data_IF_304405246724
#
_entry.id   IF_304405246724
#
_cell.length_a   1.000
_cell.length_b   1.000
_cell.length_c   1.000
_cell.angle_alpha   90.00
_cell.angle_beta   90.00
_cell.angle_gamma   90.00
#
_symmetry.space_group_name_H-M   'P 1'
#
loop_
_entity.id
_entity.type
_entity.pdbx_description
1 polymer ?
#
# COMPACT_ATOMS: atom_id res chain seq x y z
N UNK A 1 22.90 8.25 -6.19
CA UNK A 1 23.51 8.06 -7.52
C UNK A 1 22.30 6.16 -7.46
N UNK A 2 21.46 6.07 -8.70
CA UNK A 2 20.87 4.92 -8.86
C UNK A 2 21.45 3.16 -8.76
N UNK A 3 20.92 2.71 -7.34
CA UNK A 3 21.48 1.39 -6.80
C UNK A 3 21.25 0.23 -7.58
N UNK A 4 21.87 0.14 -8.96
CA UNK A 4 21.43 -1.10 -9.79
C UNK A 4 22.45 -1.67 -10.29
N UNK A 5 22.63 -3.09 -9.94
CA UNK A 5 24.02 -3.94 -10.89
C UNK A 5 23.91 -5.08 -11.43
N UNK A 6 24.71 -5.30 -12.76
CA UNK A 6 24.27 -6.34 -13.71
C UNK A 6 24.98 -7.74 -13.46
N UNK A 7 24.47 -8.44 -13.37
CA UNK A 7 25.23 -10.30 -13.88
C UNK A 7 25.58 -10.98 -14.80
N UNK A 8 26.41 -11.15 -15.47
CA UNK A 8 26.91 -11.72 -16.52
C UNK A 8 26.94 -12.94 -16.94
N UNK A 9 26.90 -14.06 -15.99
CA UNK A 9 26.17 -15.65 -15.57
C UNK A 9 25.01 -15.65 -15.48
N UNK A 10 24.25 -14.60 -15.55
CA UNK A 10 22.65 -14.88 -15.63
C UNK A 10 22.17 -15.42 -17.28
N UNK A 11 21.45 -16.24 -16.72
CA UNK A 11 20.26 -16.62 -18.59
C UNK A 11 19.35 -15.20 -18.68
N UNK A 12 19.42 -13.87 -18.05
CA UNK A 12 18.62 -12.75 -18.30
C UNK A 12 19.42 -12.12 -18.99
N UNK A 13 19.02 -11.38 -20.04
CA UNK A 13 19.78 -10.26 -20.73
C UNK A 13 20.13 -9.16 -20.03
N UNK A 14 20.98 -8.53 -20.23
CA UNK A 14 21.36 -6.79 -19.37
C UNK A 14 20.20 -5.85 -19.57
N UNK A 15 19.47 -5.60 -20.30
CA UNK A 15 18.37 -5.49 -20.72
C UNK A 15 17.38 -5.57 -19.47
N UNK A 16 17.24 -6.68 -19.57
CA UNK A 16 16.05 -7.13 -18.70
C UNK A 16 16.14 -7.27 -16.86
N UNK A 17 17.31 -7.71 -16.97
CA UNK A 17 17.86 -7.29 -15.44
C UNK A 17 17.61 -5.86 -15.04
N UNK A 18 18.35 -4.74 -16.01
CA UNK A 18 18.23 -3.62 -15.86
C UNK A 18 16.69 -3.03 -15.49
N UNK A 19 15.96 -3.33 -16.58
CA UNK A 19 14.58 -3.10 -16.27
C UNK A 19 14.09 -3.06 -15.07
N UNK A 20 13.97 -4.45 -14.95
CA UNK A 20 13.39 -5.28 -13.44
C UNK A 20 13.82 -4.51 -12.24
N UNK A 21 15.32 -4.66 -12.13
CA UNK A 21 15.52 -3.58 -11.06
C UNK A 21 14.78 -2.43 -11.13
N UNK A 22 15.16 -1.11 -12.24
CA UNK A 22 14.77 0.10 -12.12
C UNK A 22 12.56 -0.07 -11.96
N UNK A 23 12.39 -0.78 -12.76
CA UNK A 23 11.15 -0.95 -12.30
C UNK A 23 10.46 -1.84 -10.58
N UNK A 24 11.51 -1.84 -10.14
CA UNK A 24 11.40 -2.84 -8.73
C UNK A 24 11.29 -1.49 -7.79
N UNK A 25 12.61 -0.72 -7.90
CA UNK A 25 12.75 0.49 -7.20
C UNK A 25 11.51 1.69 -7.26
N UNK A 26 11.21 1.77 -8.18
CA UNK A 26 10.03 2.90 -8.72
C UNK A 26 8.82 1.93 -7.61
N UNK A 27 8.20 0.65 -7.96
CA UNK A 27 7.21 0.26 -7.64
C UNK A 27 7.23 0.07 -5.70
N UNK A 28 8.23 0.08 -5.53
CA UNK A 28 9.11 -0.32 -3.88
C UNK A 28 8.81 0.87 -3.28
N UNK A 29 8.89 2.10 -3.82
CA UNK A 29 8.74 3.62 -3.41
C UNK A 29 10.30 4.12 -3.50
N UNK A 30 11.27 2.99 -3.41
CA UNK A 30 12.74 3.50 -2.94
C UNK A 30 13.00 4.31 -4.06
N UNK A 31 12.50 4.71 -5.39
CA UNK A 31 12.53 6.05 -6.59
C UNK A 31 11.51 6.31 -6.24
N UNK A 32 10.95 7.16 -5.74
CA UNK A 32 9.63 8.43 -4.97
C UNK A 32 9.00 8.91 -6.46
N UNK A 33 8.04 9.71 -7.12
CA UNK A 33 7.85 10.23 -7.82
C UNK A 33 8.21 11.19 -8.03
N UNK A 34 8.06 12.20 -9.08
CA UNK A 34 9.46 12.96 -9.40
C UNK A 34 10.67 13.04 -9.28
N UNK A 35 11.79 11.76 -9.18
CA UNK A 35 12.61 11.57 -8.77
C UNK A 35 13.46 11.74 -10.05
N UNK A 36 14.58 12.33 -10.70
CA UNK A 36 14.73 12.29 -11.41
C UNK A 36 16.32 11.21 -11.67
N UNK A 37 16.14 10.27 -12.97
CA UNK A 37 17.04 8.75 -13.24
C UNK A 37 18.10 10.01 -13.79
N UNK A 38 19.11 9.49 -13.49
CA UNK A 38 20.66 9.29 -15.10
C UNK A 38 19.98 9.49 -16.26
N UNK A 39 20.89 10.73 -16.66
CA UNK A 39 20.78 10.46 -18.07
C UNK A 39 21.41 8.59 -18.77
N UNK A 40 20.39 8.79 -19.95
CA UNK A 40 21.32 7.39 -20.31
C UNK A 40 22.58 7.10 -21.01
N UNK A 41 23.66 8.69 -21.20
CA UNK A 41 24.49 7.94 -20.92
C UNK A 41 25.53 8.18 -19.49
N UNK A 42 25.05 8.66 -18.41
CA UNK A 42 25.43 8.65 -17.08
C UNK A 42 25.04 7.09 -16.64
N UNK A 43 24.09 6.56 -16.97
CA UNK A 43 23.85 5.34 -16.60
C UNK A 43 24.46 4.01 -17.17
N UNK A 44 24.82 4.94 -18.61
CA UNK A 44 25.85 3.65 -19.65
C UNK A 44 26.93 3.63 -19.33
N UNK A 45 27.90 4.89 -18.85
CA UNK A 45 29.03 4.71 -18.33
C UNK A 45 29.05 4.05 -16.67
N UNK A 46 28.23 4.08 -15.94
CA UNK A 46 28.09 3.93 -14.70
C UNK A 46 28.25 2.14 -14.73
N UNK A 47 27.52 1.58 -15.48
CA UNK A 47 27.17 0.37 -15.63
C UNK A 47 28.02 -0.49 -16.65
N UNK A 48 28.83 0.51 -17.30
CA UNK A 48 29.96 0.01 -18.44
C UNK A 48 29.29 -0.73 -19.85
N UNK A 49 28.03 -0.61 -20.02
CA UNK A 49 27.07 -1.04 -20.40
C UNK A 49 26.69 0.02 -21.78
N UNK A 50 26.33 -0.91 -22.90
CA UNK A 50 25.66 -0.02 -24.63
C UNK A 50 24.86 0.95 -24.35
N UNK A 51 25.14 2.04 -24.54
CA UNK A 51 24.18 3.05 -24.13
C UNK A 51 22.79 2.97 -24.96
N UNK A 52 22.52 1.94 -26.36
CA UNK A 52 21.53 1.67 -26.61
C UNK A 52 20.67 0.79 -25.58
N UNK A 53 21.17 -0.16 -24.42
CA UNK A 53 20.41 -1.10 -23.55
C UNK A 53 19.86 -0.12 -22.99
N UNK A 54 20.25 0.67 -22.29
CA UNK A 54 20.07 1.53 -21.33
C UNK A 54 18.54 2.77 -21.95
N UNK A 55 18.80 2.97 -23.11
CA UNK A 55 17.95 3.74 -23.87
C UNK A 55 16.73 3.01 -24.06
N UNK A 56 16.93 1.58 -24.46
CA UNK A 56 15.55 0.96 -24.75
C UNK A 56 14.91 1.00 -23.43
N UNK A 57 15.57 0.15 -22.59
CA UNK A 57 14.89 0.18 -20.83
C UNK A 57 13.98 1.50 -20.98
N UNK A 58 14.63 2.50 -20.89
CA UNK A 58 14.09 4.04 -20.74
C UNK A 58 13.01 3.92 -21.52
N UNK A 59 13.06 3.98 -22.77
CA UNK A 59 11.78 3.91 -23.49
C UNK A 59 10.52 2.72 -23.17
N UNK A 60 11.05 1.49 -22.61
CA UNK A 60 9.98 0.66 -22.21
C UNK A 60 9.33 0.76 -20.67
N UNK A 61 10.26 1.74 -20.45
CA UNK A 61 9.67 2.31 -18.80
C UNK A 61 8.62 3.16 -18.82
N UNK A 62 9.70 3.91 -20.05
CA UNK A 62 8.54 5.11 -20.76
C UNK A 62 6.77 4.62 -20.77
N UNK A 63 7.25 3.74 -21.60
CA UNK A 63 5.58 3.24 -22.74
C UNK A 63 4.76 2.60 -21.65
N UNK A 64 5.34 1.43 -20.48
CA UNK A 64 4.67 1.72 -19.17
C UNK A 64 4.32 2.33 -18.10
N UNK A 65 4.70 3.55 -18.77
CA UNK A 65 4.11 4.83 -18.10
C UNK A 65 4.96 5.36 -16.47
N UNK A 66 6.30 4.16 -16.01
CA UNK A 66 6.32 4.35 -14.77
C UNK A 66 7.57 5.75 -14.79
N UNK A 67 8.11 6.35 -16.06
CA UNK A 67 8.86 7.67 -16.28
C UNK A 67 8.50 8.25 -17.23
N UNK A 68 8.39 9.83 -17.24
CA UNK A 68 7.79 10.68 -17.94
C UNK A 68 9.79 11.33 -18.72
N UNK A 69 9.74 11.47 -19.96
CA UNK A 69 10.81 11.72 -20.22
C UNK A 69 10.75 12.92 -21.58
N UNK A 70 11.11 14.01 -21.10
CA UNK A 70 10.84 15.45 -21.98
C UNK A 70 12.21 15.81 -22.37
N UNK A 71 12.29 15.92 -23.59
CA UNK A 71 13.71 16.58 -24.10
C UNK A 71 14.01 17.85 -23.51
N UNK A 72 15.00 17.69 -23.07
CA UNK A 72 15.90 19.18 -22.42
C UNK A 72 15.33 19.37 -21.07
N UNK A 73 14.45 18.08 -20.13
CA UNK A 73 14.31 18.33 -18.39
C UNK A 73 15.16 16.85 -18.05
N UNK A 74 15.33 15.66 -18.96
CA UNK A 74 15.92 14.32 -18.41
C UNK A 74 14.85 13.51 -18.19
N UNK A 75 14.71 12.60 -17.68
CA UNK A 75 13.89 11.42 -17.47
C UNK A 75 13.50 11.29 -16.06
N UNK A 76 12.54 11.39 -15.59
CA UNK A 76 11.47 11.75 -13.91
C UNK A 76 10.66 10.44 -13.91
N UNK A 77 10.85 10.30 -12.78
CA UNK A 77 9.73 8.89 -12.58
C UNK A 77 9.04 9.68 -12.58
N UNK A 78 7.52 9.07 -13.12
CA UNK A 78 5.81 8.98 -13.13
C UNK A 78 5.83 9.26 -11.27
N UNK A 79 4.39 10.38 -11.53
CA UNK A 79 3.86 10.22 -10.04
C UNK A 79 2.60 8.83 -10.32
N UNK A 80 2.59 7.98 -9.35
CA UNK A 80 1.97 6.27 -9.02
C UNK A 80 0.62 7.17 -9.03
N UNK A 81 0.27 8.68 -9.18
CA UNK A 81 -1.28 8.89 -9.14
C UNK A 81 -1.59 8.34 -11.20
N UNK A 82 -0.44 8.34 -11.82
CA UNK A 82 -0.83 8.53 -12.89
C UNK A 82 -0.14 6.57 -13.38
N UNK A 83 -1.11 5.66 -12.51
CA UNK A 83 -0.87 4.50 -12.66
C UNK A 83 -1.07 4.34 -14.64
N UNK A 84 -0.09 3.98 -15.69
CA UNK A 84 -0.68 3.07 -16.90
C UNK A 84 -1.27 2.32 -16.96
N UNK A 85 -2.18 1.66 -15.98
CA UNK A 85 -3.31 0.76 -15.62
C UNK A 85 -4.46 1.66 -15.55
N UNK A 86 -5.11 3.13 -14.85
CA UNK A 86 -5.48 4.17 -14.56
C UNK A 86 -5.55 5.19 -15.94
N UNK A 87 -4.61 4.47 -17.14
CA UNK A 87 -4.46 6.09 -18.52
C UNK A 87 -5.57 5.33 -18.86
N UNK A 88 -6.27 5.61 -19.36
CA UNK A 88 -7.31 5.07 -20.96
C UNK A 88 -6.49 5.14 -21.90
N UNK A 89 -5.29 3.84 -22.07
CA UNK A 89 -4.55 3.50 -23.15
C UNK A 89 -5.39 1.97 -23.98
N UNK A 90 -5.69 1.78 -25.23
CA UNK A 90 -6.36 1.13 -26.00
C UNK A 90 -5.39 -0.29 -26.63
N UNK A 91 -4.10 0.05 -26.32
CA UNK A 91 -3.04 -1.14 -26.80
C UNK A 91 -2.75 -1.69 -25.52
N UNK A 92 -3.04 -1.32 -24.31
CA UNK A 92 -3.18 -1.91 -22.81
C UNK A 92 -4.04 -2.64 -22.84
N UNK A 93 -5.15 -2.52 -23.29
CA UNK A 93 -6.32 -2.89 -22.66
C UNK A 93 -6.32 -4.18 -23.81
N UNK A 94 -6.15 -4.17 -24.84
CA UNK A 94 -5.48 -4.99 -26.40
C UNK A 94 -4.82 -6.52 -25.47
N UNK A 95 -3.90 -6.13 -24.91
CA UNK A 95 -2.76 -7.31 -24.24
C UNK A 95 -3.47 -7.54 -23.43
N UNK A 96 -3.75 -6.87 -22.51
CA UNK A 96 -4.64 -7.62 -21.04
C UNK A 96 -5.54 -8.72 -21.23
N UNK A 97 -6.65 -8.30 -22.45
CA UNK A 97 -7.55 -8.96 -23.15
C UNK A 97 -6.69 -9.89 -23.37
N UNK A 98 -5.98 -10.20 -24.60
CA UNK A 98 -5.20 -11.22 -24.81
C UNK A 98 -4.29 -11.96 -23.79
N UNK A 99 -3.90 -11.45 -23.29
CA UNK A 99 -3.34 -12.59 -22.00
C UNK A 99 -4.32 -13.45 -21.03
N UNK A 100 -5.71 -12.73 -20.87
CA UNK A 100 -6.94 -12.96 -20.28
C UNK A 100 -7.54 -14.29 -21.06
N UNK A 101 -7.29 -14.14 -22.15
CA UNK A 101 -8.23 -15.24 -23.09
C UNK A 101 -7.05 -16.10 -23.58
N UNK A 102 -5.71 -15.87 -23.59
CA UNK A 102 -4.69 -17.02 -23.85
C UNK A 102 -4.71 -17.74 -22.06
N UNK A 103 -5.17 -17.48 -21.34
CA UNK A 103 -5.41 -18.15 -19.76
C UNK A 103 -6.84 -18.85 -20.10
N UNK A 104 -8.04 -17.84 -20.41
CA UNK A 104 -9.14 -18.90 -19.99
C UNK A 104 -9.18 -19.94 -21.04
N UNK A 105 -9.07 -19.88 -22.53
CA UNK A 105 -8.51 -20.84 -23.36
C UNK A 105 -7.54 -21.78 -22.76
N UNK A 106 -6.29 -21.84 -21.92
CA UNK A 106 -5.31 -23.14 -21.28
C UNK A 106 -6.18 -23.64 -20.69
N UNK A 107 -7.28 -23.09 -19.86
CA UNK A 107 -8.13 -23.72 -18.84
C UNK A 107 -9.22 -24.55 -19.68
N UNK A 108 -9.57 -24.74 -20.92
CA UNK A 108 -10.14 -25.24 -21.50
C UNK A 108 -11.80 -24.54 -22.09
N UNK A 109 -11.52 -23.06 -21.38
CA UNK A 109 -13.33 -22.80 -21.36
C UNK A 109 -13.15 -22.00 -22.62
N UNK A 110 -14.24 -21.94 -23.04
CA UNK A 110 -14.51 -20.90 -24.58
C UNK A 110 -15.28 -19.48 -24.03
N UNK A 111 -14.85 -18.63 -25.29
CA UNK A 111 -15.18 -17.25 -25.21
C UNK A 111 -16.81 -16.96 -24.84
N UNK A 112 -17.17 -17.74 -24.86
CA UNK A 112 -19.05 -17.59 -24.73
C UNK A 112 -18.90 -17.42 -23.21
N UNK A 113 -18.47 -18.84 -22.90
CA UNK A 113 -18.33 -19.15 -21.12
C UNK A 113 -18.13 -17.74 -20.30
N UNK A 114 -16.78 -17.42 -20.84
CA UNK A 114 -15.78 -16.15 -20.26
C UNK A 114 -16.90 -15.49 -20.14
N UNK A 115 -17.43 -14.69 -21.60
CA UNK A 115 -18.01 -13.49 -21.51
C UNK A 115 -19.26 -13.91 -20.76
N UNK A 116 -20.16 -14.96 -20.49
CA UNK A 116 -20.65 -15.17 -19.13
C UNK A 116 -20.74 -14.76 -17.79
N UNK A 117 -19.80 -15.32 -17.35
CA UNK A 117 -18.50 -14.64 -16.15
C UNK A 117 -18.34 -13.31 -16.14
N UNK A 118 -17.89 -13.12 -17.24
CA UNK A 118 -17.52 -11.76 -17.16
C UNK A 118 -18.45 -10.79 -17.00
N UNK A 119 -20.03 -11.41 -17.68
CA UNK A 119 -20.83 -9.90 -17.05
C UNK A 119 -21.19 -10.21 -15.99
N UNK A 120 -21.43 -11.53 -15.36
CA UNK A 120 -22.15 -11.65 -13.93
C UNK A 120 -20.80 -10.93 -13.19
N UNK A 121 -19.52 -11.13 -12.99
CA UNK A 121 -18.74 -9.91 -12.20
C UNK A 121 -18.45 -8.79 -12.74
N UNK A 122 -19.07 -8.08 -14.13
CA UNK A 122 -18.77 -6.94 -13.84
C UNK A 122 -20.26 -6.02 -13.47
N UNK A 123 -21.11 -7.33 -13.25
CA UNK A 123 -22.48 -6.07 -11.99
C UNK A 123 -22.10 -6.72 -10.87
N UNK A 124 -21.39 -7.21 -10.51
CA UNK A 124 -20.49 -7.38 -9.35
C UNK A 124 -19.15 -6.00 -8.71
N UNK A 125 -18.66 -5.73 -10.21
CA UNK A 125 -18.02 -4.79 -9.94
C UNK A 125 -18.02 -3.26 -10.49
N UNK A 126 -19.75 -3.27 -10.60
CA UNK A 126 -20.01 -1.83 -11.26
C UNK A 126 -20.72 -1.22 -10.28
N UNK A 127 -20.07 -1.44 -8.72
CA UNK A 127 -20.27 -0.58 -7.75
C UNK A 127 -19.41 0.50 -7.35
N UNK A 128 -19.70 1.57 -7.10
CA UNK A 128 -19.31 2.85 -6.57
C UNK A 128 -18.39 2.18 -5.72
N UNK A 129 -16.39 2.59 -6.21
CA UNK A 129 -15.76 2.68 -5.26
C UNK A 129 -15.87 3.05 -3.95
N UNK A 130 -14.86 2.60 -2.81
CA UNK A 130 -14.63 3.17 -1.32
C UNK A 130 -13.81 4.07 -1.34
N UNK A 131 -13.89 5.20 -0.87
CA UNK A 131 -12.44 6.56 -0.72
C UNK A 131 -11.91 5.90 0.42
N UNK A 132 -10.77 5.62 0.59
CA UNK A 132 -9.77 5.32 1.82
C UNK A 132 -8.95 6.45 1.94
N UNK A 133 -8.87 7.26 3.10
CA UNK A 133 -8.67 8.66 3.55
C UNK A 133 -7.24 8.29 4.30
N UNK A 134 -6.02 8.69 4.22
CA UNK A 134 -4.97 9.10 4.81
C UNK A 134 -4.18 9.96 5.49
N UNK A 135 -3.19 10.04 5.88
CA UNK A 135 -2.45 11.00 6.44
C UNK A 135 -1.15 11.37 5.69
N UNK A 136 -0.90 10.09 5.46
CA UNK A 136 0.50 9.90 4.28
C UNK A 136 0.58 8.90 3.42
N UNK A 137 1.13 9.42 2.55
CA UNK A 137 1.42 8.98 1.04
C UNK A 137 1.79 7.50 1.07
N UNK A 138 2.81 7.81 1.84
CA UNK A 138 3.93 6.58 2.24
C UNK A 138 3.17 5.06 2.72
N UNK A 139 2.39 5.11 3.20
CA UNK A 139 1.52 3.87 4.02
C UNK A 139 0.01 3.42 2.70
N UNK A 140 -0.15 4.74 2.32
CA UNK A 140 -1.42 4.79 1.56
C UNK A 140 -1.75 3.38 0.38
N UNK A 141 -0.55 3.43 0.03
CA UNK A 141 -1.28 2.09 -1.56
C UNK A 141 -1.42 0.45 -0.38
N UNK A 142 -0.54 0.30 0.84
CA UNK A 142 -0.58 -0.61 1.56
C UNK A 142 -1.51 -1.24 1.95
N UNK A 143 -1.88 0.19 3.05
CA UNK A 143 -3.43 0.13 3.10
C UNK A 143 -4.67 -0.05 2.49
N UNK A 144 -4.67 0.60 1.27
CA UNK A 144 -5.50 0.02 0.35
C UNK A 144 -5.61 -1.07 -0.15
N UNK A 145 -4.05 -1.90 -0.27
CA UNK A 145 -4.53 -3.09 -0.32
C UNK A 145 -4.98 -3.95 0.07
N UNK A 146 -4.88 -3.74 1.51
CA UNK A 146 -5.10 -4.39 2.55
C UNK A 146 -6.64 -4.60 2.67
N UNK A 147 -7.31 -3.31 2.58
CA UNK A 147 -8.78 -3.44 2.54
C UNK A 147 -9.28 -3.85 1.50
N UNK A 148 -8.48 -3.76 0.13
CA UNK A 148 -9.19 -4.23 -1.06
C UNK A 148 -9.25 -5.93 -1.13
N UNK A 149 -7.87 -6.42 -0.18
CA UNK A 149 -8.13 -7.88 0.41
C UNK A 149 -9.17 -8.51 0.91
N UNK A 150 -9.56 -7.59 1.66
CA UNK A 150 -11.14 -7.94 2.25
C UNK A 150 -12.18 -7.54 1.58
N UNK A 151 -12.09 -6.47 1.01
CA UNK A 151 -13.20 -6.00 -0.25
C UNK A 151 -12.97 -6.57 -1.56
N UNK A 152 -13.06 -8.12 -2.00
CA UNK A 152 -12.41 -8.13 -3.14
C UNK A 152 -13.72 -8.01 -4.40
N UNK A 153 -14.56 -7.20 -3.91
CA UNK A 153 -16.08 -7.20 -5.07
C UNK A 153 -16.20 -5.74 -5.47
N UNK A 154 -15.40 -5.02 -4.28
CA UNK A 154 -15.38 -2.75 -4.57
C UNK A 154 -13.57 -2.62 -4.86
N UNK A 155 -13.86 -1.74 -5.92
CA UNK A 155 -12.68 -1.20 -6.00
C UNK A 155 -12.18 0.34 -4.76
N UNK A 156 -10.92 -0.36 -3.74
CA UNK A 156 -10.59 0.66 -2.78
C UNK A 156 -9.50 1.53 -3.45
N UNK A 157 -10.23 3.25 -3.48
CA UNK A 157 -9.32 4.25 -4.28
C UNK A 157 -8.88 4.89 -3.04
N UNK A 158 -7.21 5.33 -3.09
CA UNK A 158 -6.64 6.11 -1.59
C UNK A 158 -6.34 7.32 -2.36
N UNK A 159 -6.89 7.96 -0.89
CA UNK A 159 -6.12 9.50 -1.31
C UNK A 159 -5.77 9.89 0.26
N UNK A 160 -4.60 11.01 0.05
CA UNK A 160 -4.17 11.71 1.23
C UNK A 160 -5.37 12.90 1.56
N UNK A 161 -5.32 12.88 3.01
CA UNK A 161 -6.06 14.12 3.35
C UNK A 161 -6.11 15.26 2.79
N UNK A 162 -4.82 15.59 2.76
CA UNK A 162 -4.66 17.19 1.79
C UNK A 162 -5.44 16.95 0.41
N UNK A 163 -4.81 15.74 -0.40
CA UNK A 163 -5.91 15.89 -1.25
C UNK A 163 -7.19 16.01 -1.51
N UNK A 164 -7.90 15.28 -0.60
CA UNK A 164 -9.25 15.35 -0.33
C UNK A 164 -9.72 16.55 0.47
N UNK A 165 -8.97 17.45 0.95
CA UNK A 165 -9.13 18.52 1.33
C UNK A 165 -9.76 19.85 0.20
N UNK A 166 -8.34 19.70 -0.80
CA UNK A 166 -8.23 20.38 -1.54
C UNK A 166 -9.33 20.20 -2.26
N UNK A 167 -9.49 18.96 -3.00
CA UNK A 167 -10.65 18.56 -3.55
C UNK A 167 -11.90 19.08 -3.05
N UNK A 168 -12.40 18.82 -2.11
CA UNK A 168 -13.69 19.01 -1.13
C UNK A 168 -13.86 20.44 -1.06
N UNK A 169 -12.99 21.18 -0.66
CA UNK A 169 -13.21 22.83 -1.10
C UNK A 169 -13.24 23.43 -2.53
N UNK A 170 -13.17 22.83 -3.64
CA UNK A 170 -13.57 22.90 -5.05
C UNK A 170 -14.57 22.47 -5.11
N UNK A 171 -14.88 21.20 -5.45
CA UNK A 171 -16.19 20.44 -5.81
C UNK A 171 -16.56 19.49 -4.98
N UNK A 172 -17.89 19.77 -4.65
CA UNK A 172 -18.30 18.29 -3.71
C UNK A 172 -19.12 17.54 -4.27
N UNK A 173 -19.28 17.89 -5.19
CA UNK A 173 -20.09 16.49 -6.51
C UNK A 173 -19.34 15.08 -6.65
N UNK A 174 -18.19 15.20 -6.31
CA UNK A 174 -16.93 14.01 -6.57
C UNK A 174 -17.37 12.94 -5.71
N UNK A 175 -18.41 13.42 -4.52
CA UNK A 175 -18.52 12.55 -3.19
C UNK A 175 -19.94 11.21 -3.84
N UNK A 176 -20.51 12.00 -4.75
CA UNK A 176 -21.28 11.13 -5.47
C UNK A 176 -20.26 10.20 -6.33
N UNK A 177 -19.49 10.19 -6.56
CA UNK A 177 -18.29 8.85 -7.55
C UNK A 177 -17.87 7.74 -6.04
N UNK A 178 -18.14 7.65 -5.07
CA UNK A 178 -17.88 7.21 -3.87
C UNK A 178 -19.07 6.23 -3.23
N UNK A 179 -19.05 5.62 -2.83
CA UNK A 179 -19.84 4.28 -2.20
C UNK A 179 -20.00 4.65 -0.58
N UNK A 180 -18.84 4.72 -0.24
CA UNK A 180 -18.31 5.14 1.23
C UNK A 180 -17.02 5.36 1.52
N UNK A 181 -16.98 6.69 2.20
CA UNK A 181 -15.70 7.10 3.19
C UNK A 181 -14.90 6.09 4.04
N UNK A 182 -13.98 6.12 3.64
CA UNK A 182 -13.03 4.79 4.85
C UNK A 182 -12.00 5.66 5.48
N UNK A 183 -12.09 6.14 6.71
CA UNK A 183 -10.92 6.89 7.09
C UNK A 183 -10.81 6.35 8.99
N UNK A 184 -9.62 6.87 9.22
CA UNK A 184 -9.10 6.34 10.27
C UNK A 184 -10.33 7.14 11.38
N UNK A 185 -10.79 6.33 12.56
CA UNK A 185 -11.43 6.69 13.73
C UNK A 185 -11.40 8.18 14.48
N UNK A 186 -10.02 8.87 14.77
CA UNK A 186 -9.33 10.47 14.97
C UNK A 186 -10.40 11.18 13.61
N UNK A 187 -10.28 11.13 12.52
CA UNK A 187 -10.55 12.59 11.27
C UNK A 187 -12.57 12.43 11.96
N UNK A 188 -13.08 10.40 12.20
CA UNK A 188 -14.36 10.73 11.87
C UNK A 188 -15.84 11.98 12.32
N UNK A 189 -14.83 12.00 13.42
CA UNK A 189 -15.77 13.29 13.95
C UNK A 189 -15.70 14.65 13.25
N UNK A 190 -14.77 15.17 12.83
CA UNK A 190 -14.12 16.09 11.89
C UNK A 190 -15.30 15.85 10.21
N UNK A 191 -14.75 15.03 9.94
CA UNK A 191 -15.54 14.37 8.66
C UNK A 191 -17.11 14.88 8.78
N UNK A 192 -17.68 14.01 9.83
CA UNK A 192 -19.10 14.31 9.97
C UNK A 192 -19.50 15.84 10.15
N UNK A 193 -18.78 16.58 10.55
CA UNK A 193 -18.81 18.30 10.79
C UNK A 193 -19.14 18.50 9.34
N UNK A 194 -18.25 18.75 8.62
CA UNK A 194 -17.71 18.88 7.04
C UNK A 194 -18.64 18.93 5.85
N UNK A 195 -18.75 17.35 6.05
CA UNK A 195 -19.69 16.59 4.56
C UNK A 195 -20.51 17.24 4.38
N UNK A 196 -21.12 17.81 3.54
CA UNK A 196 -22.92 17.66 3.40
C UNK A 196 -23.97 16.31 3.55
N UNK A 197 -25.13 16.75 3.66
CA UNK A 197 -25.74 15.29 4.32
C UNK A 197 -26.24 14.41 2.90
N UNK A 198 -25.87 14.80 1.79
CA UNK A 198 -25.37 13.75 0.70
C UNK A 198 -24.32 12.87 0.45
N UNK A 199 -23.20 13.17 1.37
CA UNK A 199 -22.28 12.65 0.99
C UNK A 199 -22.24 11.48 2.09
N UNK A 200 -21.68 10.15 0.87
CA UNK A 200 -21.60 8.94 1.29
C UNK A 200 -21.37 8.61 2.57
N UNK A 201 -21.75 7.44 3.14
CA UNK A 201 -21.76 6.86 4.64
C UNK A 201 -20.19 6.93 4.68
N UNK A 202 -19.72 7.39 6.16
CA UNK A 202 -18.21 7.84 6.54
C UNK A 202 -18.12 6.29 7.69
N UNK A 203 -17.46 5.57 7.34
CA UNK A 203 -16.71 4.16 7.79
C UNK A 203 -15.23 4.02 8.35
N UNK A 204 -15.54 4.47 9.86
CA UNK A 204 -14.67 4.23 10.41
C UNK A 204 -13.71 3.00 10.85
N UNK A 205 -12.11 3.37 10.29
CA UNK A 205 -11.54 1.40 10.23
C UNK A 205 -10.03 2.13 10.36
N UNK A 206 -9.54 1.27 11.82
CA UNK A 206 -8.37 1.37 12.36
C UNK A 206 -7.53 0.47 11.64
N UNK A 207 -6.14 -0.07 12.05
CA UNK A 207 -5.22 -0.76 11.50
C UNK A 207 -4.81 -1.46 12.83
N UNK A 208 -4.86 -2.65 13.21
CA UNK A 208 -4.86 -3.42 14.46
C UNK A 208 -3.38 -4.12 14.34
N UNK A 209 -2.40 -4.70 15.05
CA UNK A 209 -1.77 -5.48 15.08
C UNK A 209 -2.37 -6.73 15.04
N UNK A 210 -1.74 -7.66 14.12
CA UNK A 210 -2.51 -8.92 13.84
C UNK A 210 -2.68 -9.99 15.30
N UNK A 211 -3.82 -10.42 15.57
CA UNK A 211 -3.31 -10.76 17.05
C UNK A 211 -2.95 -12.68 16.71
N UNK A 212 -3.77 -13.00 15.71
CA UNK A 212 -3.04 -14.34 14.99
C UNK A 212 -1.55 -14.53 15.42
N UNK A 213 -0.62 -13.52 14.78
CA UNK A 213 0.45 -13.17 14.69
C UNK A 213 1.10 -13.20 16.59
N UNK A 214 0.76 -11.89 16.87
CA UNK A 214 1.31 -11.78 18.01
C UNK A 214 0.92 -12.15 19.15
N UNK A 215 -0.19 -12.61 19.36
CA UNK A 215 -0.53 -13.47 20.66
C UNK A 215 0.03 -14.91 20.87
N UNK A 216 0.42 -15.41 19.79
CA UNK A 216 1.76 -16.81 19.84
C UNK A 216 2.79 -16.29 20.10
N UNK A 217 3.36 -15.28 19.50
CA UNK A 217 4.81 -15.01 19.52
C UNK A 217 4.61 -14.04 20.87
N UNK A 218 3.85 -13.30 21.90
CA UNK A 218 4.19 -13.18 23.05
C UNK A 218 4.04 -14.13 23.92
N UNK A 219 2.78 -14.98 23.73
CA UNK A 219 2.65 -16.19 25.02
C UNK A 219 3.54 -17.01 25.30
N UNK A 220 4.80 -16.83 24.60
CA UNK A 220 6.22 -17.94 24.74
C UNK A 220 6.84 -17.32 26.14
N UNK A 221 6.74 -15.83 26.20
CA UNK A 221 7.96 -15.44 26.77
C UNK A 221 7.47 -15.47 28.54
N UNK A 222 8.44 -15.64 28.89
CA UNK A 222 8.52 -15.86 30.60
C UNK A 222 7.42 -14.78 31.57
N UNK A 223 7.17 -15.17 32.45
CA UNK A 223 6.40 -13.90 33.11
C UNK A 223 7.53 -12.67 33.66
N UNK A 224 6.54 -11.80 33.94
CA UNK A 224 6.82 -10.72 33.34
C UNK A 224 7.88 -10.07 32.30
N UNK A 225 8.05 -10.58 31.38
CA UNK A 225 9.08 -9.94 30.37
C UNK A 225 8.08 -8.81 29.96
N UNK A 226 8.70 -7.72 29.64
CA UNK A 226 8.90 -6.78 29.04
C UNK A 226 8.78 -6.44 27.92
N UNK A 227 7.69 -6.42 27.45
CA UNK A 227 6.80 -6.58 25.95
C UNK A 227 6.67 -4.97 25.67
N UNK A 228 7.14 -4.52 24.72
CA UNK A 228 6.86 -3.05 23.96
C UNK A 228 5.81 -3.29 22.93
N UNK A 229 4.69 -2.47 22.36
CA UNK A 229 4.19 -2.45 21.45
C UNK A 229 3.94 -1.15 20.78
N UNK A 230 4.81 -0.80 19.94
CA UNK A 230 4.67 0.05 18.84
C UNK A 230 3.95 -0.15 18.05
N UNK A 231 2.65 1.00 17.73
CA UNK A 231 1.41 0.74 16.68
C UNK A 231 1.42 2.04 16.18
N UNK A 232 1.10 2.32 14.99
CA UNK A 232 0.67 3.41 13.99
C UNK A 232 -0.37 4.06 15.29
N UNK A 233 -1.31 3.92 16.37
CA UNK A 233 -2.15 4.90 16.60
C UNK A 233 -2.17 3.70 18.20
N UNK A 234 -2.32 5.04 19.52
CA UNK A 234 -2.47 4.43 20.71
C UNK A 234 -3.85 3.55 20.68
N UNK A 235 -4.52 3.76 20.54
CA UNK A 235 -6.06 2.36 20.49
C UNK A 235 -5.67 1.36 19.71
N UNK A 236 -4.84 1.45 18.21
CA UNK A 236 -4.29 -0.27 18.26
C UNK A 236 -3.93 -0.69 18.83
N UNK A 237 -2.90 -0.36 19.75
CA UNK A 237 -1.97 -0.69 20.90
C UNK A 237 -2.72 -1.45 21.99
N UNK A 238 -4.11 -0.35 22.49
CA UNK A 238 -4.87 -0.35 23.39
C UNK A 238 -5.99 -1.85 23.33
N UNK A 239 -6.37 -1.71 22.07
CA UNK A 239 -6.88 -2.61 21.53
C UNK A 239 -6.44 -4.31 21.43
N UNK A 240 -5.05 -4.47 21.25
CA UNK A 240 -4.04 -5.62 21.14
C UNK A 240 -4.05 -5.95 22.31
N UNK A 241 -3.47 -4.86 23.52
CA UNK A 241 -3.52 -5.39 25.18
C UNK A 241 -5.07 -5.90 25.45
N UNK A 242 -6.13 -5.34 24.74
CA UNK A 242 -7.34 -6.47 25.19
C UNK A 242 -7.11 -8.07 24.72
N UNK A 243 -6.79 -7.68 23.64
CA UNK A 243 -6.71 -9.31 22.81
C UNK A 243 -5.81 -9.97 23.35
N UNK A 244 -4.96 -9.98 24.28
CA UNK A 244 -3.78 -10.41 24.79
C UNK A 244 -4.84 -10.75 26.24
N UNK A 245 -5.07 -10.10 26.66
CA UNK A 245 -5.55 -10.13 28.07
C UNK A 245 -7.09 -11.75 28.10
N UNK A 246 -7.83 -11.57 26.88
CA UNK A 246 -8.95 -12.40 26.15
C UNK A 246 -8.46 -13.65 26.20
N UNK A 247 -7.15 -13.61 25.12
CA UNK A 247 -6.58 -14.81 25.38
C UNK A 247 -5.91 -15.24 26.43
N UNK A 248 -6.09 -14.57 27.76
CA UNK A 248 -5.45 -15.14 28.85
C UNK A 248 -4.16 -15.08 29.25
N UNK A 249 -3.25 -14.17 28.53
CA UNK A 249 -1.97 -13.45 28.56
C UNK A 249 -2.11 -12.41 29.37
N UNK A 250 -1.77 -12.43 31.29
CA UNK A 250 -1.46 -11.68 31.92
C UNK A 250 -0.18 -11.66 32.67
N UNK A 251 0.80 -12.09 32.20
CA UNK A 251 1.76 -12.21 32.74
C UNK A 251 3.06 -11.63 32.27
N UNK A 252 2.95 -10.83 31.25
CA UNK A 252 3.75 -9.89 30.56
C UNK A 252 3.29 -8.32 31.20
N UNK A 253 4.80 -7.56 31.32
CA UNK A 253 4.68 -6.13 31.22
C UNK A 253 4.75 -5.65 30.18
N UNK A 254 3.39 -5.01 29.55
CA UNK A 254 3.16 -4.70 28.46
C UNK A 254 2.96 -3.17 28.76
N UNK A 255 4.05 -2.84 27.43
CA UNK A 255 3.96 -1.37 27.59
C UNK A 255 3.79 -0.55 26.27
N UNK A 256 3.23 0.28 25.69
CA UNK A 256 2.56 0.91 24.47
C UNK A 256 2.85 2.04 24.14
N UNK A 257 3.10 2.38 22.56
CA UNK A 257 2.99 3.48 22.22
C UNK A 257 2.98 4.31 21.15
N UNK A 258 2.54 5.37 20.61
CA UNK A 258 2.45 5.34 19.06
C UNK A 258 3.59 5.57 18.30
N UNK A 259 3.65 5.37 17.07
CA UNK A 259 4.58 5.26 16.04
C UNK A 259 5.75 6.34 16.48
N UNK A 260 4.72 7.54 15.87
CA UNK A 260 5.51 8.53 15.81
C UNK A 260 5.96 9.82 17.22
N UNK A 261 5.47 8.77 18.61
CA UNK A 261 5.66 9.63 19.72
C UNK A 261 7.55 9.81 19.87
N UNK A 262 7.64 11.32 20.25
CA UNK A 262 9.30 11.10 20.72
C UNK A 262 10.14 10.36 21.70
N UNK A 263 9.22 9.29 22.65
CA UNK A 263 9.71 8.71 23.66
C UNK A 263 9.66 7.19 23.28
N UNK A 264 9.72 7.29 21.89
CA UNK A 264 9.53 5.64 21.28
C UNK A 264 11.06 5.43 21.47
N UNK A 265 12.28 5.25 21.49
CA UNK A 265 13.72 5.22 21.75
C UNK A 265 13.60 4.75 23.61
N UNK A 266 12.75 5.38 24.38
CA UNK A 266 12.82 5.29 25.91
C UNK A 266 12.01 3.61 26.29
N UNK A 267 10.71 3.49 25.36
CA UNK A 267 10.85 2.60 25.42
C UNK A 267 10.64 1.67 24.52
N UNK A 268 11.94 1.22 23.80
CA UNK A 268 12.65 0.30 23.28
C UNK A 268 13.69 0.09 24.39
N UNK A 269 14.19 1.34 24.83
CA UNK A 269 15.52 0.95 25.59
C UNK A 269 14.85 0.23 27.20
N UNK A 270 13.50 0.38 27.64
CA UNK A 270 12.98 0.01 28.72
C UNK A 270 12.70 -1.73 28.83
N UNK A 271 11.91 -2.10 27.49
CA UNK A 271 11.43 -2.86 27.18
C UNK A 271 12.59 -4.09 26.81
N UNK A 272 12.66 -5.54 27.33
CA UNK A 272 13.23 -7.15 26.57
C UNK A 272 12.79 -7.58 25.30
N UNK A 273 11.96 -6.82 24.77
CA UNK A 273 11.49 -7.39 23.61
C UNK A 273 10.14 -6.35 22.91
N UNK A 274 10.57 -5.73 21.97
CA UNK A 274 9.36 -4.25 21.30
C UNK A 274 9.29 -5.20 20.36
N UNK A 275 7.64 -4.98 19.92
CA UNK A 275 7.21 -5.72 18.70
C UNK A 275 6.60 -4.23 18.11
N UNK A 276 6.94 -3.89 16.90
CA UNK A 276 6.39 -2.59 15.93
C UNK A 276 6.12 -3.00 14.75
N UNK A 277 5.01 -1.93 14.33
CA UNK A 277 4.53 -2.05 13.14
C UNK A 277 4.99 -1.14 12.20
N UNK A 278 4.70 -1.58 10.98
CA UNK A 278 5.59 -0.54 9.40
C UNK A 278 5.33 0.99 9.94
N UNK A 279 4.43 1.37 10.32
CA UNK A 279 4.71 3.08 10.24
C UNK A 279 5.44 3.29 11.55
N UNK A 280 5.64 2.76 12.81
CA UNK A 280 6.59 3.29 13.45
C UNK A 280 7.88 3.00 13.07
N UNK A 281 8.12 2.11 12.00
CA UNK A 281 10.02 2.04 11.88
C UNK A 281 9.76 2.87 10.01
N UNK A 282 8.77 3.08 9.17
CA UNK A 282 9.22 3.80 8.23
C UNK A 282 9.76 5.31 8.18
N UNK A 283 9.46 5.80 9.31
CA UNK A 283 10.65 7.15 9.37
C UNK A 283 11.88 6.98 10.42
N UNK A 284 11.96 5.56 10.66
CA UNK A 284 13.55 5.35 11.70
C UNK A 284 13.76 3.54 11.47
N UNK A 285 13.78 3.38 10.00
CA UNK A 285 14.61 1.77 9.73
C UNK A 285 15.57 1.71 10.38
N UNK A 286 16.38 2.25 11.12
CA UNK A 286 17.21 1.66 12.08
C UNK A 286 16.76 1.13 13.43
N UNK A 287 15.01 1.55 13.69
CA UNK A 287 14.99 0.62 14.73
C UNK A 287 15.00 -0.80 14.49
N UNK A 288 14.85 -1.29 13.12
CA UNK A 288 14.55 -2.88 12.68
C UNK A 288 16.10 -3.59 12.75
N UNK A 289 16.93 -2.74 12.84
CA UNK A 289 18.68 -3.44 13.22
C UNK A 289 18.79 -3.55 14.69
N UNK A 290 17.73 -2.97 15.83
CA UNK A 290 18.10 -3.28 17.16
C UNK A 290 17.54 -5.17 17.41
N UNK A 291 18.63 -5.67 17.70
CA UNK A 291 18.13 -7.61 18.51
C UNK A 291 16.92 -7.77 18.77
N UNK A 292 16.47 -6.47 19.66
CA UNK A 292 15.25 -7.01 20.46
C UNK A 292 13.93 -6.34 20.16
N UNK A 293 13.66 -6.08 18.89
CA UNK A 293 12.71 -4.73 17.81
C UNK A 293 12.31 -5.77 16.46
N UNK A 294 11.17 -6.85 17.16
CA UNK A 294 10.40 -7.30 16.07
C UNK A 294 9.59 -6.80 15.00
N UNK A 295 9.58 -6.96 13.71
CA UNK A 295 8.13 -6.27 12.99
C UNK A 295 7.19 -6.94 13.79
N UNK A 296 5.60 -6.80 13.68
CA UNK A 296 4.32 -7.24 13.08
C UNK A 296 3.89 -6.71 12.19
N UNK A 297 2.18 -7.15 11.26
CA UNK A 297 1.67 -7.20 10.50
C UNK A 297 0.68 -6.16 10.95
N UNK A 298 0.04 -5.52 10.57
CA UNK A 298 -1.28 -4.54 11.01
C UNK A 298 -2.31 -5.26 9.71
N UNK A 299 -3.67 -5.31 10.72
CA UNK A 299 -4.40 -6.08 9.78
C UNK A 299 -5.49 -4.60 9.73
N UNK A 300 -6.72 -4.35 8.96
CA UNK A 300 -7.86 -3.97 9.18
C UNK A 300 -8.56 -4.29 10.41
N UNK A 301 -9.57 -3.88 11.21
CA UNK A 301 -10.01 -3.99 12.16
C UNK A 301 -11.29 -4.76 12.12
N UNK A 302 -11.87 -5.69 12.56
CA UNK A 302 -12.69 -6.73 12.26
C UNK A 302 -14.30 -5.31 11.97
N UNK A 303 -13.89 -4.81 12.86
CA UNK A 303 -15.46 -4.25 13.05
C UNK A 303 -16.05 -3.25 11.81
N UNK A 304 -15.23 -2.58 11.72
CA UNK A 304 -14.86 -1.43 10.19
C UNK A 304 -15.45 -2.22 9.04
N UNK A 305 -14.35 -3.11 8.73
CA UNK A 305 -14.39 -4.29 7.72
C UNK A 305 -16.15 -5.09 7.99
N UNK A 306 -16.79 -5.22 9.20
CA UNK A 306 -17.93 -5.81 8.54
C UNK A 306 -18.94 -4.71 8.77
N UNK A 307 -18.93 -3.44 8.68
CA UNK A 307 -19.56 -2.55 8.44
C UNK A 307 -19.52 -1.64 6.97
N UNK A 308 -17.81 -1.78 7.13
CA UNK A 308 -18.16 -1.36 5.58
C UNK A 308 -18.39 -2.67 4.46
N UNK A 309 -18.44 -3.77 4.27
CA UNK A 309 -18.73 -5.11 3.81
C UNK A 309 -20.44 -5.04 3.72
N UNK A 310 -21.34 -3.79 5.13
CA UNK A 310 -22.55 -4.09 4.97
C UNK A 310 -23.18 -3.32 3.54
N UNK A 311 -22.52 -1.90 4.18
CA UNK A 311 -22.51 -0.90 3.08
C UNK A 311 -22.41 -1.15 1.22
N UNK A 312 -20.77 -2.22 0.97
CA UNK A 312 -21.07 -2.44 -0.50
C UNK A 312 -21.66 -3.52 -0.28
N UNK A 313 -22.44 -4.40 -0.01
CA UNK A 313 -23.68 -5.27 -0.28
C UNK A 313 -24.82 -4.61 -0.64
N UNK A 314 -25.26 -3.82 0.40
CA UNK A 314 -26.69 -2.99 -0.30
C UNK A 314 -26.31 -2.34 -2.09
#
# INVERSE_FOLDING_TARGET
MLRVSLQKESNISYHEQLYQQIASLIRSGELPPHSQLPTVRELAAHLHVNYNTVRSVYLRLQQEGLVDSRQGRGTIVSNLVNDPLLTRNPAHLALLAKETLHKVKAMGYTLEEYTRVLAAVSQEINQLPVLFLRFTELELAEYCRLVQYHLPSVMVEGWTLDVFWERLGSDTHFLQEYKAIVVHPSVTPRLKQVLPREAPPIVSLDFIPDPTVVIPAVDAYPRNTKVGLICATIRGAEGMIADLHNAGITHLDLRTIEANHPDVFDLIANCDVVYISKPGYMTRPQLLTLPKVKEFREIPDHHGIIELRKIVSQ
#
